data_IF_541729088328
#
_entry.id   IF_541729088328
#
_cell.length_a   1.000
_cell.length_b   1.000
_cell.length_c   1.000
_cell.angle_alpha   90.00
_cell.angle_beta   90.00
_cell.angle_gamma   90.00
#
_symmetry.space_group_name_H-M   'P 1'
#
loop_
_entity.id
_entity.type
_entity.pdbx_description
1 polymer ?
#
# COMPACT_ATOMS: atom_id res chain seq x y z
N UNK A 1 -9.01 -24.62 29.11
CA UNK A 1 -10.20 -23.13 29.43
C UNK A 1 -9.83 -21.97 28.72
N UNK A 2 -8.53 -21.50 29.36
CA UNK A 2 -8.77 -19.91 28.98
C UNK A 2 -8.18 -19.68 27.42
N UNK A 3 -7.32 -20.60 27.04
CA UNK A 3 -7.06 -20.98 25.41
C UNK A 3 -8.17 -20.91 25.10
N UNK A 4 -8.85 -21.53 25.20
CA UNK A 4 -10.32 -21.33 24.14
C UNK A 4 -11.23 -20.42 24.04
N UNK A 5 -11.26 -19.84 25.35
CA UNK A 5 -12.51 -18.35 25.14
C UNK A 5 -11.14 -17.27 24.74
N UNK A 6 -9.99 -16.97 25.11
CA UNK A 6 -9.20 -16.12 24.53
C UNK A 6 -9.22 -16.45 23.12
N UNK A 7 -9.06 -17.72 22.19
CA UNK A 7 -9.39 -18.18 20.77
C UNK A 7 -10.85 -17.59 20.30
N UNK A 8 -11.81 -17.79 20.96
CA UNK A 8 -13.48 -17.40 20.52
C UNK A 8 -13.34 -15.84 20.65
N UNK A 9 -12.89 -14.98 21.98
CA UNK A 9 -12.73 -13.72 21.73
C UNK A 9 -12.15 -13.01 20.51
N UNK A 10 -11.01 -13.34 20.21
CA UNK A 10 -9.73 -13.20 18.68
C UNK A 10 -10.79 -13.40 17.50
N UNK A 11 -11.46 -14.73 17.41
CA UNK A 11 -12.08 -15.03 16.27
C UNK A 11 -13.53 -13.83 16.48
N UNK A 12 -14.41 -13.95 17.10
CA UNK A 12 -15.89 -12.85 17.26
C UNK A 12 -14.55 -11.45 17.27
N UNK A 13 -14.42 -10.79 17.59
CA UNK A 13 -13.65 -9.41 17.22
C UNK A 13 -13.46 -9.60 15.98
N UNK A 14 -12.08 -10.11 15.39
CA UNK A 14 -12.51 -10.43 14.25
C UNK A 14 -12.95 -10.34 13.04
N UNK A 15 -14.22 -11.06 13.27
CA UNK A 15 -15.43 -11.18 12.46
C UNK A 15 -16.35 -9.85 12.84
N UNK A 16 -16.28 -8.94 13.84
CA UNK A 16 -17.68 -8.18 14.09
C UNK A 16 -16.79 -7.02 13.54
N UNK A 17 -15.22 -7.14 13.50
CA UNK A 17 -14.41 -5.90 12.37
C UNK A 17 -14.59 -6.15 11.45
N UNK A 18 -14.73 -7.06 10.16
CA UNK A 18 -15.11 -7.91 8.81
C UNK A 18 -16.22 -6.91 8.79
N UNK A 19 -17.09 -7.85 9.20
CA UNK A 19 -18.74 -7.50 9.36
C UNK A 19 -18.78 -5.12 9.20
N UNK A 20 -18.05 -5.12 10.47
CA UNK A 20 -18.20 -3.60 10.58
C UNK A 20 -17.46 -2.95 9.11
N UNK A 21 -16.40 -3.08 9.02
CA UNK A 21 -15.89 -2.40 7.76
C UNK A 21 -16.25 -2.95 6.14
N UNK A 22 -17.36 -3.63 6.19
CA UNK A 22 -18.07 -4.62 5.06
C UNK A 22 -19.37 -3.75 5.08
N UNK A 23 -20.17 -3.44 6.48
CA UNK A 23 -21.43 -2.92 6.32
C UNK A 23 -21.34 -0.81 6.74
N UNK A 24 -20.21 -0.90 7.94
CA UNK A 24 -20.75 0.30 8.50
C UNK A 24 -19.20 1.77 8.19
N UNK A 25 -18.15 1.06 7.58
CA UNK A 25 -16.76 2.02 7.57
C UNK A 25 -17.32 2.61 5.78
N UNK A 26 -17.25 4.13 6.41
CA UNK A 26 -17.59 5.16 5.37
C UNK A 26 -18.60 5.15 4.88
N UNK A 27 -19.30 5.67 3.71
CA UNK A 27 -20.72 6.23 3.22
C UNK A 27 -20.51 5.11 1.63
N UNK A 28 -19.42 4.61 1.19
CA UNK A 28 -19.50 3.81 -0.28
C UNK A 28 -19.70 2.07 0.40
N UNK A 29 -19.92 1.59 -0.31
CA UNK A 29 -20.47 -0.12 -0.67
C UNK A 29 -19.77 -0.73 -1.46
N UNK A 30 -19.25 -1.86 -1.08
CA UNK A 30 -18.42 -3.19 -1.55
C UNK A 30 -20.15 -3.78 -2.29
N UNK A 31 -20.37 -4.19 -3.43
CA UNK A 31 -21.47 -4.42 -4.30
C UNK A 31 -21.68 -6.01 -4.09
N UNK A 32 -20.85 -6.94 -3.01
CA UNK A 32 -21.20 -7.90 -3.00
C UNK A 32 -20.39 -8.26 -1.69
N UNK A 33 -20.09 -9.46 -0.56
CA UNK A 33 -19.34 -9.68 0.01
C UNK A 33 -17.59 -10.41 -0.82
N UNK A 34 -18.28 -10.70 -2.26
CA UNK A 34 -17.22 -11.10 -3.21
C UNK A 34 -16.11 -10.42 -3.48
N UNK A 35 -17.12 -9.34 -3.91
CA UNK A 35 -15.76 -7.78 -4.01
C UNK A 35 -15.26 -7.90 -2.66
N UNK A 36 -15.52 -7.72 -1.53
CA UNK A 36 -15.20 -6.91 -0.35
C UNK A 36 -14.00 -8.40 0.23
N UNK A 37 -14.44 -9.86 0.15
CA UNK A 37 -13.35 -10.41 0.27
C UNK A 37 -11.55 -10.54 -0.98
N UNK A 38 -12.01 -10.45 -1.84
CA UNK A 38 -11.24 -9.38 -3.44
C UNK A 38 -10.26 -8.21 -3.21
N UNK A 39 -11.09 -7.39 -2.71
CA UNK A 39 -10.63 -5.55 -2.92
C UNK A 39 -10.00 -5.23 -1.20
N UNK A 40 -10.91 -5.90 -0.53
CA UNK A 40 -11.09 -5.14 1.47
C UNK A 40 -10.15 -5.65 2.21
N UNK A 41 -9.38 -6.69 1.95
CA UNK A 41 -8.37 -7.40 3.04
C UNK A 41 -8.99 -7.91 4.15
N UNK A 42 -9.65 -8.20 4.26
CA UNK A 42 -10.97 -8.83 5.34
C UNK A 42 -9.69 -9.30 6.63
N UNK A 43 -8.43 -9.87 6.31
CA UNK A 43 -7.52 -10.48 7.43
C UNK A 43 -6.66 -9.28 7.85
N UNK A 44 -7.14 -7.90 7.71
CA UNK A 44 -5.94 -6.53 8.60
C UNK A 44 -7.33 -6.05 9.07
N UNK A 45 -8.45 -6.44 9.01
CA UNK A 45 -9.51 -5.44 9.53
C UNK A 45 -9.55 -6.13 10.87
N UNK A 46 -9.36 -6.35 11.81
CA UNK A 46 -9.24 -6.52 13.19
C UNK A 46 -8.08 -5.35 13.69
N UNK A 47 -6.89 -5.41 13.24
CA UNK A 47 -5.78 -4.64 13.72
C UNK A 47 -6.45 -2.65 12.80
N UNK A 48 -6.79 -3.06 11.67
CA UNK A 48 -7.33 -1.40 11.07
C UNK A 48 -8.50 -0.85 12.04
N UNK A 49 -9.13 -1.79 12.63
CA UNK A 49 -10.42 -1.02 13.36
C UNK A 49 -10.11 -0.92 14.83
N UNK A 50 -8.70 -0.86 15.29
CA UNK A 50 -8.22 -0.76 16.64
C UNK A 50 -7.12 0.42 16.44
N UNK A 51 -6.64 0.72 15.02
CA UNK A 51 -6.47 1.57 14.53
C UNK A 51 -7.25 2.99 14.52
N UNK A 52 -8.44 2.84 13.49
CA UNK A 52 -9.55 3.79 13.79
C UNK A 52 -9.62 4.25 15.15
N UNK A 53 -9.87 3.29 16.16
CA UNK A 53 -10.22 3.35 17.51
C UNK A 53 -9.68 4.64 18.07
N UNK A 54 -8.13 4.01 17.74
CA UNK A 54 -7.06 5.07 18.78
C UNK A 54 -6.79 5.72 17.62
N UNK A 55 -7.35 6.37 16.37
CA UNK A 55 -6.83 7.76 16.05
C UNK A 55 -7.50 9.06 16.13
N UNK A 56 -6.43 10.21 16.63
CA UNK A 56 -7.07 11.07 16.48
C UNK A 56 -8.09 11.66 15.42
N UNK A 57 -9.16 12.66 16.27
CA UNK A 57 -10.31 12.93 15.98
C UNK A 57 -9.90 13.77 14.57
N UNK A 58 -8.92 14.17 14.36
CA UNK A 58 -8.54 15.24 12.72
C UNK A 58 -8.19 14.26 11.43
N UNK A 59 -8.05 13.02 11.66
CA UNK A 59 -8.08 12.11 10.28
C UNK A 59 -9.01 10.59 11.09
N UNK A 60 -10.41 11.10 11.32
CA UNK A 60 -11.16 10.42 11.30
C UNK A 60 -12.35 10.31 9.92
N UNK A 61 -12.05 11.52 8.87
CA UNK A 61 -12.66 11.78 7.89
C UNK A 61 -12.32 10.46 6.81
N UNK A 62 -12.77 10.92 5.44
CA UNK A 62 -12.02 10.30 4.43
C UNK A 62 -10.90 11.07 3.74
N UNK A 63 -11.19 12.26 3.17
CA UNK A 63 -10.34 13.58 2.79
C UNK A 63 -9.99 13.48 4.36
N UNK A 64 -9.00 14.32 4.37
CA UNK A 64 -8.19 15.25 5.80
C UNK A 64 -7.63 16.25 5.08
N UNK A 65 -7.83 18.04 5.84
CA UNK A 65 -7.69 19.21 5.82
C UNK A 65 -6.02 18.62 5.84
N UNK A 66 -5.44 19.25 4.95
CA UNK A 66 -3.66 18.91 5.12
C UNK A 66 -2.82 20.27 5.46
N UNK A 67 -4.09 21.56 5.82
CA UNK A 67 -3.24 22.87 6.42
C UNK A 67 -2.91 22.90 7.83
N UNK A 68 -3.83 21.78 8.06
CA UNK A 68 -3.44 21.61 9.69
C UNK A 68 -2.54 20.28 10.06
N UNK A 69 -1.19 20.50 9.36
CA UNK A 69 -0.25 19.77 9.37
C UNK A 69 1.12 20.85 8.55
N UNK A 70 1.69 21.51 9.15
CA UNK A 70 2.68 22.04 8.80
C UNK A 70 3.91 21.86 8.00
N UNK A 71 3.91 20.49 9.02
CA UNK A 71 4.96 19.74 8.25
C UNK A 71 5.02 19.41 6.46
N UNK A 72 3.58 19.39 6.28
CA UNK A 72 3.72 19.30 4.72
C UNK A 72 3.82 20.57 3.50
N UNK A 73 3.92 21.79 4.66
CA UNK A 73 4.61 22.99 3.91
C UNK A 73 5.80 22.92 2.82
N UNK A 74 6.94 21.84 3.77
CA UNK A 74 7.97 21.98 2.96
C UNK A 74 7.65 20.93 1.68
N UNK A 75 6.80 19.96 1.94
CA UNK A 75 6.65 20.06 0.43
C UNK A 75 6.13 20.51 -0.63
N UNK A 76 5.11 21.63 0.18
CA UNK A 76 4.26 21.93 -0.77
C UNK A 76 4.56 23.12 -1.30
N UNK A 77 5.94 23.62 -0.32
CA UNK A 77 6.61 24.98 -1.28
C UNK A 77 8.05 24.60 -2.03
N UNK A 78 8.29 23.55 -2.46
CA UNK A 78 9.04 23.09 -3.27
C UNK A 78 8.73 22.33 -3.91
N UNK A 79 7.25 22.23 -4.44
CA UNK A 79 6.93 21.11 -5.51
C UNK A 79 7.72 21.26 -6.83
N UNK A 80 7.73 22.51 -6.89
CA UNK A 80 8.65 22.79 -8.54
C UNK A 80 10.05 21.57 -8.28
N UNK A 81 10.83 22.01 -7.57
CA UNK A 81 12.27 21.10 -7.50
C UNK A 81 11.54 19.84 -7.31
N UNK A 82 10.87 19.20 -6.81
CA UNK A 82 10.25 17.67 -6.84
C UNK A 82 9.58 17.58 -7.78
N UNK A 83 9.15 17.99 -9.05
CA UNK A 83 8.50 17.95 -10.16
C UNK A 83 9.84 17.64 -11.47
N UNK A 84 10.88 18.88 -11.14
CA UNK A 84 11.50 19.05 -11.99
C UNK A 84 12.48 17.48 -12.22
N UNK A 85 13.02 17.22 -10.63
CA UNK A 85 13.60 16.01 -10.54
C UNK A 85 13.11 14.44 -11.17
N UNK A 86 11.44 14.84 -10.53
CA UNK A 86 10.96 13.56 -11.13
C UNK A 86 10.67 13.40 -12.45
N UNK A 87 10.55 14.53 -13.51
CA UNK A 87 10.46 14.76 -14.81
C UNK A 87 11.65 14.29 -15.98
N UNK A 88 13.18 14.76 -15.01
CA UNK A 88 14.65 14.40 -15.31
C UNK A 88 14.64 12.59 -15.04
N UNK A 89 13.57 11.78 -14.13
CA UNK A 89 13.41 10.67 -14.22
C UNK A 89 12.91 9.93 -14.88
N UNK A 90 11.53 10.82 -15.73
CA UNK A 90 10.84 10.31 -16.38
C UNK A 90 11.90 9.97 -18.21
N UNK A 91 12.44 10.86 -17.92
CA UNK A 91 12.62 11.66 -19.26
C UNK A 91 14.29 10.87 -20.02
N UNK A 92 15.09 9.93 -18.79
CA UNK A 92 15.66 9.81 -19.09
C UNK A 92 15.54 7.51 -18.90
N UNK A 93 14.13 7.85 -18.70
CA UNK A 93 13.47 6.63 -18.88
C UNK A 93 13.52 5.37 -17.52
N UNK A 94 13.96 5.79 -16.30
CA UNK A 94 14.36 5.15 -15.44
C UNK A 94 12.45 4.67 -15.03
N UNK A 95 12.02 5.38 -14.88
CA UNK A 95 10.22 5.04 -14.56
C UNK A 95 9.79 4.16 -15.61
N UNK A 96 10.57 4.06 -16.71
CA UNK A 96 10.01 3.23 -17.86
C UNK A 96 10.85 1.59 -17.48
N UNK A 97 12.18 1.70 -17.10
CA UNK A 97 12.62 0.67 -16.68
C UNK A 97 12.55 -0.43 -15.83
N UNK A 98 11.89 0.19 -14.48
CA UNK A 98 11.04 -0.49 -13.30
C UNK A 98 10.10 -1.40 -13.77
N UNK A 99 9.39 -0.89 -14.91
CA UNK A 99 8.09 -1.96 -15.30
C UNK A 99 8.56 -3.26 -16.16
N UNK A 100 10.07 -3.11 -16.82
CA UNK A 100 10.13 -4.26 -17.50
C UNK A 100 10.05 -5.13 -17.16
N UNK A 101 9.84 -6.49 -17.68
CA UNK A 101 9.71 -7.75 -17.23
C UNK A 101 11.14 -8.63 -17.08
N UNK A 102 11.37 -8.57 -15.68
CA UNK A 102 12.67 -9.14 -15.28
C UNK A 102 13.38 -8.16 -13.92
N UNK A 103 13.05 -7.02 -14.48
CA UNK A 103 13.51 -5.56 -13.64
C UNK A 103 13.37 -6.64 -11.72
N UNK A 104 13.92 -5.66 -10.94
CA UNK A 104 13.78 -6.27 -9.20
C UNK A 104 12.32 -5.27 -9.00
N UNK A 105 11.59 -4.62 -9.56
CA UNK A 105 10.92 -4.21 -9.26
C UNK A 105 9.52 -4.64 -9.67
N UNK A 106 9.90 -6.07 -10.82
CA UNK A 106 8.34 -6.13 -11.15
C UNK A 106 7.79 -7.42 -10.16
N UNK A 107 8.54 -7.39 -9.24
CA UNK A 107 7.98 -8.30 -8.07
C UNK A 107 7.17 -8.06 -7.05
N UNK A 108 6.84 -6.09 -7.41
CA UNK A 108 5.54 -5.78 -6.47
C UNK A 108 4.30 -6.73 -6.17
N UNK A 109 4.04 -7.50 -5.15
CA UNK A 109 2.79 -7.95 -5.35
C UNK A 109 1.50 -6.66 -5.26
N UNK A 110 1.95 -6.13 -4.49
CA UNK A 110 0.75 -5.04 -4.28
C UNK A 110 0.34 -4.32 -5.75
N UNK A 111 1.13 -4.10 -7.04
CA UNK A 111 0.96 -3.12 -7.78
C UNK A 111 1.07 -3.74 -9.24
N UNK A 112 1.79 -5.34 -9.04
CA UNK A 112 1.48 -6.20 -10.66
C UNK A 112 0.12 -5.76 -11.53
N UNK A 113 -0.95 -5.65 -11.05
CA UNK A 113 -2.06 -5.30 -11.83
C UNK A 113 -2.24 -4.39 -12.38
N UNK A 114 -1.42 -3.36 -11.87
CA UNK A 114 -1.31 -1.79 -12.49
C UNK A 114 -0.26 -1.99 -13.50
N UNK A 115 0.58 -2.37 -13.34
CA UNK A 115 1.80 -2.37 -14.48
C UNK A 115 1.19 -2.48 -16.29
N UNK A 116 0.49 -3.78 -16.19
CA UNK A 116 -0.46 -3.69 -17.42
C UNK A 116 -1.21 -3.47 -18.23
N UNK A 117 -1.39 -1.96 -17.06
CA UNK A 117 -1.94 -0.27 -17.75
C UNK A 117 -1.08 0.75 -17.90
N UNK A 118 0.16 0.43 -17.82
CA UNK A 118 1.00 1.50 -18.10
C UNK A 118 1.12 2.31 -16.64
N UNK A 119 0.84 2.10 -15.53
CA UNK A 119 1.34 2.27 -14.47
C UNK A 119 2.86 2.48 -13.90
N UNK A 120 3.53 3.15 -13.28
CA UNK A 120 4.61 3.08 -12.97
C UNK A 120 4.68 4.00 -11.96
N UNK A 121 5.74 3.78 -10.79
CA UNK A 121 6.12 4.27 -9.57
C UNK A 121 7.90 4.24 -9.39
N UNK A 122 8.35 5.01 -8.73
CA UNK A 122 9.75 5.42 -7.96
C UNK A 122 9.85 5.02 -7.23
N UNK A 123 10.82 4.73 -5.98
CA UNK A 123 10.27 4.67 -4.57
C UNK A 123 11.65 5.47 -3.99
N UNK A 124 11.40 6.42 -3.35
CA UNK A 124 12.51 7.77 -2.43
C UNK A 124 12.92 6.85 -1.40
N UNK A 125 12.09 6.81 -0.76
CA UNK A 125 11.58 5.83 0.78
C UNK A 125 11.12 5.02 1.24
N UNK A 126 11.16 3.54 1.52
CA UNK A 126 9.92 3.21 2.55
C UNK A 126 10.39 2.67 3.92
N UNK A 127 9.47 2.80 4.68
CA UNK A 127 9.95 2.52 6.88
C UNK A 127 10.79 2.93 6.59
N UNK A 128 11.72 3.76 6.59
CA UNK A 128 12.85 3.96 7.24
C UNK A 128 14.01 3.32 6.72
N UNK A 129 14.03 2.82 5.16
CA UNK A 129 14.85 2.67 4.21
C UNK A 129 14.88 3.61 3.55
N UNK A 130 16.23 4.34 3.07
CA UNK A 130 16.22 5.15 1.41
C UNK A 130 16.72 4.35 1.03
N UNK A 131 16.27 4.22 -0.87
CA UNK A 131 16.52 4.24 -1.70
C UNK A 131 18.00 4.66 -2.17
N UNK A 132 18.79 3.77 -2.56
CA UNK A 132 19.82 3.94 -3.21
C UNK A 132 20.20 5.16 -4.62
N UNK A 133 19.09 4.21 -5.09
CA UNK A 133 18.92 4.54 -6.84
C UNK A 133 18.39 6.32 -6.57
N UNK A 134 17.38 6.43 -5.52
CA UNK A 134 16.78 7.77 -5.59
C UNK A 134 17.40 8.78 -4.89
N UNK A 135 18.71 8.00 -3.73
CA UNK A 135 19.54 9.19 -3.36
C UNK A 135 20.50 9.49 -4.35
N UNK A 136 20.92 8.94 -5.61
CA UNK A 136 21.90 9.41 -7.02
C UNK A 136 20.22 10.11 -7.70
N UNK A 137 19.69 9.96 -8.40
CA UNK A 137 18.71 10.49 -9.05
C UNK A 137 17.95 11.43 -8.55
N UNK A 138 17.54 11.74 -7.20
CA UNK A 138 16.64 12.97 -6.87
C UNK A 138 17.19 13.29 -5.04
N UNK A 139 18.23 13.51 -5.17
CA UNK A 139 19.11 14.21 -4.04
C UNK A 139 18.13 15.45 -3.24
N UNK A 140 17.87 16.32 -4.01
CA UNK A 140 17.20 17.09 -3.41
C UNK A 140 15.42 16.73 -3.17
N UNK A 141 14.49 16.25 -3.36
CA UNK A 141 13.55 15.21 -2.97
C UNK A 141 13.89 14.39 -1.85
N UNK A 142 15.28 13.61 -1.78
CA UNK A 142 15.31 13.33 -0.97
C UNK A 142 15.42 13.77 0.29
N UNK A 143 16.59 15.05 -0.08
CA UNK A 143 17.24 15.88 1.17
C UNK A 143 15.54 16.62 2.29
N UNK A 144 15.08 16.52 0.97
CA UNK A 144 13.52 17.71 1.40
C UNK A 144 12.83 16.63 2.47
N UNK A 145 12.41 15.37 1.47
CA UNK A 145 11.69 14.60 2.53
C UNK A 145 12.23 14.18 4.35
N UNK A 146 14.00 14.11 4.28
CA UNK A 146 14.66 13.88 4.89
C UNK A 146 13.86 15.26 6.13
N UNK A 147 13.47 16.04 5.92
CA UNK A 147 13.40 16.93 6.83
C UNK A 147 11.77 17.12 7.93
N UNK A 148 10.98 16.02 7.28
CA UNK A 148 9.61 15.14 6.97
C UNK A 148 9.71 13.92 7.96
N UNK A 149 9.74 13.94 9.49
CA UNK A 149 9.91 12.67 10.21
C UNK A 149 8.51 11.76 9.95
N UNK A 150 7.18 12.61 9.95
CA UNK A 150 6.21 12.21 9.77
C UNK A 150 5.94 11.05 8.31
N UNK A 151 6.81 11.33 7.27
CA UNK A 151 6.69 10.54 6.42
C UNK A 151 7.24 9.55 6.47
N UNK A 152 6.74 8.26 6.16
CA UNK A 152 7.32 6.62 6.34
C UNK A 152 7.76 6.06 5.42
N UNK A 153 6.79 6.21 3.98
CA UNK A 153 7.07 6.05 2.86
C UNK A 153 6.81 7.15 1.49
N UNK A 154 7.60 7.27 0.37
CA UNK A 154 7.50 8.24 -0.72
C UNK A 154 7.86 7.46 -1.62
N UNK A 155 6.86 7.89 -2.95
CA UNK A 155 7.07 7.46 -4.09
C UNK A 155 7.04 8.46 -5.12
N UNK A 156 7.57 8.99 -6.44
CA UNK A 156 6.84 9.19 -7.42
C UNK A 156 6.07 8.30 -8.22
N UNK A 157 4.60 8.53 -8.72
CA UNK A 157 3.58 7.82 -9.17
C UNK A 157 2.81 8.52 -10.37
N UNK A 158 3.56 7.41 -11.58
CA UNK A 158 2.11 8.16 -12.83
C UNK A 158 1.23 6.88 -13.40
N UNK A 159 0.49 7.93 -14.06
CA UNK A 159 -0.77 7.31 -14.41
C UNK A 159 -1.01 7.73 -16.31
N UNK A 160 -0.73 7.10 -16.60
CA UNK A 160 -1.33 7.15 -18.10
C UNK A 160 -2.58 7.92 -17.96
N UNK A 161 -3.02 8.91 -19.34
CA UNK A 161 -4.06 9.24 -20.13
C UNK A 161 -4.56 7.73 -20.46
N UNK A 162 -5.86 8.48 -20.05
CA UNK A 162 -7.43 7.30 -20.82
C UNK A 162 -6.74 6.05 -19.73
N UNK A 163 -6.83 5.87 -18.28
CA UNK A 163 -6.45 5.00 -17.48
C UNK A 163 -7.60 4.86 -16.47
N UNK A 164 -7.90 4.44 -15.66
CA UNK A 164 -8.48 3.95 -14.47
C UNK A 164 -7.75 2.69 -13.54
N UNK A 165 -8.08 3.60 -12.30
CA UNK A 165 -8.22 2.07 -10.74
C UNK A 165 -9.25 2.47 -10.24
N UNK A 166 -9.62 0.91 -10.40
CA UNK A 166 -10.83 0.05 -10.45
C UNK A 166 -11.42 0.48 -8.63
N UNK A 167 -12.39 0.70 -8.38
CA UNK A 167 -12.61 0.64 -6.75
C UNK A 167 -12.01 -0.27 -5.86
N UNK A 168 -10.99 0.05 -4.67
CA UNK A 168 -10.32 -0.75 -3.81
C UNK A 168 -10.15 -0.11 -2.57
N UNK A 169 -9.64 -0.47 -1.83
CA UNK A 169 -8.88 0.05 -1.24
C UNK A 169 -7.65 -0.46 -0.37
N UNK A 170 -6.76 0.47 0.41
CA UNK A 170 -5.78 -0.18 1.12
C UNK A 170 -5.45 -0.84 2.39
N UNK A 171 -4.59 -1.95 2.21
CA UNK A 171 -4.82 -3.03 3.40
C UNK A 171 -4.73 -2.48 4.77
N UNK A 172 -4.00 -1.48 4.84
CA UNK A 172 -3.01 -1.35 6.25
C UNK A 172 -3.44 0.47 6.78
N UNK A 173 -4.14 0.42 7.71
CA UNK A 173 -4.22 1.58 8.57
C UNK A 173 -3.30 2.62 8.78
N UNK A 174 -1.85 2.03 8.84
CA UNK A 174 -0.62 2.38 9.61
C UNK A 174 -0.41 3.83 8.99
N UNK A 175 -0.85 3.84 7.92
CA UNK A 175 -0.61 5.40 7.26
C UNK A 175 -1.53 6.21 6.59
N UNK A 176 -1.40 7.33 6.10
CA UNK A 176 -2.89 8.14 5.63
C UNK A 176 -1.83 8.66 4.54
N UNK A 177 -2.74 8.58 2.94
CA UNK A 177 -2.17 8.64 1.86
C UNK A 177 -1.75 10.49 1.29
N UNK A 178 -1.01 10.83 1.00
CA UNK A 178 -0.56 12.17 1.02
C UNK A 178 -0.31 11.96 -0.54
N UNK A 179 -0.90 13.10 -1.57
CA UNK A 179 -0.65 13.16 -2.82
C UNK A 179 0.07 14.39 -2.79
N UNK A 180 0.97 14.95 -3.97
CA UNK A 180 1.40 16.46 -3.97
C UNK A 180 1.73 16.28 -6.04
N UNK A 181 0.36 16.96 -6.33
CA UNK A 181 0.74 17.36 -7.91
C UNK A 181 2.12 17.54 -8.36
N UNK A 182 2.20 16.82 -9.41
CA UNK A 182 3.72 17.44 -9.58
C UNK A 182 3.52 17.80 -11.13
N UNK A 183 3.12 17.05 -12.15
CA UNK A 183 2.88 17.61 -13.67
C UNK A 183 1.27 16.87 -14.22
N UNK A 184 0.31 17.28 -14.00
CA UNK A 184 -1.60 16.85 -13.86
C UNK A 184 -2.03 17.53 -15.19
N UNK A 185 -3.15 16.85 -15.77
CA UNK A 185 -3.95 17.34 -16.87
C UNK A 185 -4.37 18.86 -16.40
N UNK A 186 -4.35 18.79 -14.76
CA UNK A 186 -4.87 20.27 -14.15
C UNK A 186 -6.82 20.40 -14.90
N UNK A 187 -7.73 18.88 -14.70
CA UNK A 187 -8.80 18.69 -15.38
C UNK A 187 -9.56 17.81 -14.30
N UNK A 188 -10.79 18.84 -14.21
CA UNK A 188 -11.76 17.82 -13.42
C UNK A 188 -11.91 15.96 -13.55
N UNK A 189 -11.60 15.91 -14.93
CA UNK A 189 -11.76 14.80 -15.91
C UNK A 189 -10.54 13.66 -15.24
N UNK A 190 -9.22 13.85 -14.03
CA UNK A 190 -8.16 13.41 -13.80
C UNK A 190 -8.47 13.99 -12.22
N UNK A 191 -9.37 12.41 -11.52
CA UNK A 191 -9.41 12.68 -10.02
C UNK A 191 -9.38 11.59 -9.27
N UNK A 192 -9.55 11.73 -7.96
CA UNK A 192 -9.63 10.45 -6.99
C UNK A 192 -11.25 10.40 -6.21
N UNK A 193 -12.08 9.36 -6.29
CA UNK A 193 -12.91 9.70 -5.83
C UNK A 193 -12.70 8.67 -3.99
N UNK A 194 -12.81 9.34 -3.07
CA UNK A 194 -12.48 8.93 -1.53
C UNK A 194 -13.71 8.97 -1.27
N UNK A 195 -14.33 7.72 -0.97
CA UNK A 195 -15.84 7.15 -0.13
C UNK A 195 -17.20 8.46 -0.72
N UNK A 196 -16.79 8.73 -1.79
CA UNK A 196 -17.86 9.56 -2.71
C UNK A 196 -17.44 10.90 -2.90
N UNK A 197 -16.51 10.99 -2.16
CA UNK A 197 -15.89 12.72 -2.46
C UNK A 197 -14.96 12.81 -3.65
N UNK A 198 -15.04 13.36 -4.32
CA UNK A 198 -13.91 13.74 -5.37
C UNK A 198 -13.24 14.60 -5.20
N UNK A 199 -11.63 14.71 -5.64
CA UNK A 199 -10.67 15.45 -5.80
C UNK A 199 -9.93 15.24 -6.82
N UNK A 200 -9.84 16.53 -8.07
CA UNK A 200 -9.23 16.60 -9.01
C UNK A 200 -7.94 17.25 -8.99
N UNK A 201 -6.71 16.53 -9.21
CA UNK A 201 -5.05 16.73 -9.47
C UNK A 201 -4.86 18.22 -9.99
N UNK A 202 -4.51 19.01 -9.47
CA UNK A 202 -3.66 20.33 -9.74
C UNK A 202 -2.13 20.31 -9.62
N UNK A 203 -1.34 20.82 -10.32
CA UNK A 203 -0.25 20.81 -9.86
C UNK A 203 0.12 22.00 -8.74
N UNK A 204 1.33 21.53 -7.79
CA UNK A 204 1.35 22.46 -6.48
C UNK A 204 0.22 22.29 -5.61
N UNK A 205 -0.71 21.16 -6.20
CA UNK A 205 -1.94 21.13 -4.93
C UNK A 205 -1.68 19.64 -4.24
N UNK A 206 -2.59 19.59 -3.26
CA UNK A 206 -1.92 18.89 -2.39
C UNK A 206 -2.92 17.72 -2.23
N UNK A 207 -3.18 16.52 -1.52
CA UNK A 207 -5.03 15.76 -0.86
C UNK A 207 -3.88 14.91 0.46
N UNK A 208 -4.01 14.67 1.45
CA UNK A 208 -4.28 13.67 2.17
C UNK A 208 -5.53 13.30 2.27
N UNK A 209 -5.55 11.30 2.38
CA UNK A 209 -6.58 11.18 2.54
C UNK A 209 -6.55 9.79 3.20
N UNK A 210 -7.31 8.81 4.37
CA UNK A 210 -7.54 7.50 4.66
C UNK A 210 -7.76 6.66 3.50
N UNK A 211 -6.53 5.90 2.86
CA UNK A 211 -6.40 4.96 1.95
C UNK A 211 -7.50 3.71 2.03
N UNK A 212 -7.90 3.49 3.47
CA UNK A 212 -9.06 2.53 4.39
C UNK A 212 -10.24 2.46 4.09
N UNK A 213 -10.40 3.94 2.98
CA UNK A 213 -11.74 4.09 2.76
C UNK A 213 -11.99 3.96 1.06
N UNK A 214 -12.86 3.28 0.47
CA UNK A 214 -12.94 2.53 -0.86
C UNK A 214 -12.84 3.70 -1.50
N UNK A 215 -11.93 3.61 -2.27
CA UNK A 215 -11.83 5.22 -3.28
C UNK A 215 -11.50 4.19 -4.87
N UNK A 216 -11.53 5.14 -5.99
CA UNK A 216 -10.77 4.61 -7.28
C UNK A 216 -10.66 6.04 -7.86
N UNK A 217 -10.34 6.10 -8.64
CA UNK A 217 -8.96 7.07 -9.44
C UNK A 217 -9.54 6.75 -11.23
N UNK A 218 -9.78 7.83 -11.96
CA UNK A 218 -10.32 7.90 -13.34
C UNK A 218 -8.93 9.28 -14.15
N UNK A 219 -8.61 8.81 -14.72
CA UNK A 219 -7.97 10.09 -15.48
C UNK A 219 -8.70 10.04 -16.95
N UNK A 220 -9.66 10.20 -17.23
CA UNK A 220 -10.40 10.61 -18.59
C UNK A 220 -9.64 11.74 -19.80
N UNK A 221 -8.52 12.00 -19.55
CA UNK A 221 -7.91 12.99 -20.26
C UNK A 221 -6.60 12.38 -21.26
N UNK A 222 -5.68 12.90 -22.10
CA UNK A 222 -5.31 12.45 -23.12
C UNK A 222 -3.83 12.37 -22.72
N UNK A 223 -3.57 13.30 -21.18
CA UNK A 223 -2.59 13.62 -20.86
C UNK A 223 -2.14 12.49 -19.23
N UNK A 224 -0.73 12.04 -19.12
CA UNK A 224 -0.28 11.48 -18.06
C UNK A 224 -0.38 12.59 -16.46
N UNK A 225 -0.89 11.68 -15.69
CA UNK A 225 -0.37 12.42 -14.42
C UNK A 225 0.56 11.92 -13.50
N UNK A 226 1.56 12.84 -13.41
CA UNK A 226 2.97 12.43 -12.12
C UNK A 226 2.28 12.89 -10.74
N UNK A 227 2.41 12.17 -9.78
CA UNK A 227 3.07 12.86 -8.30
C UNK A 227 3.95 12.32 -7.68
N UNK A 228 3.93 13.35 -6.22
CA UNK A 228 4.35 12.48 -5.39
C UNK A 228 3.73 11.92 -4.53
N UNK A 229 3.23 10.51 -4.05
CA UNK A 229 2.47 10.06 -3.48
C UNK A 229 3.51 9.63 -2.20
N UNK A 230 3.23 9.82 -0.96
CA UNK A 230 3.80 9.90 0.87
C UNK A 230 2.70 8.58 1.20
N UNK A 231 3.26 7.88 2.51
CA UNK A 231 2.80 7.45 3.59
C UNK A 231 2.69 8.60 4.65
N UNK A 232 1.94 9.75 4.69
CA UNK A 232 2.18 10.28 6.11
C UNK A 232 1.55 9.23 7.45
N UNK A 233 2.33 9.02 8.59
CA UNK A 233 2.22 8.79 9.84
C UNK A 233 0.42 8.96 10.00
N UNK A 234 -0.68 7.54 10.44
CA UNK A 234 -1.44 8.19 10.94
C UNK A 234 -1.13 8.49 12.63
N UNK A 235 -1.74 9.59 12.59
CA UNK A 235 -2.23 10.27 13.88
C UNK A 235 -2.69 9.32 15.01
N UNK A 236 -2.43 9.19 15.84
CA UNK A 236 -2.63 7.75 17.18
C UNK A 236 -2.30 8.20 18.54
N UNK A 237 -3.32 7.96 19.26
CA UNK A 237 -2.91 8.21 20.62
C UNK A 237 -1.90 7.01 21.20
N UNK A 238 -1.95 6.55 22.56
CA UNK A 238 -0.10 5.61 22.99
C UNK A 238 -0.53 4.34 22.49
N UNK A 239 -1.65 3.85 23.00
CA UNK A 239 -1.79 2.72 22.46
C UNK A 239 -2.28 1.94 20.63
N UNK A 240 -2.52 2.95 20.24
CA UNK A 240 -1.94 2.88 18.70
C UNK A 240 -1.21 3.06 18.18
N UNK A 241 0.05 3.61 18.91
CA UNK A 241 1.38 3.74 18.42
C UNK A 241 1.87 2.01 18.89
N UNK A 242 1.53 1.59 19.35
CA UNK A 242 1.99 0.24 19.68
C UNK A 242 1.24 -1.01 18.59
N UNK A 243 0.09 -0.95 17.96
CA UNK A 243 -0.08 -1.65 17.11
C UNK A 243 0.28 -0.99 15.70
N UNK A 244 0.12 0.04 15.49
CA UNK A 244 1.13 1.24 14.08
C UNK A 244 2.36 0.55 14.28
N UNK A 245 2.94 -0.01 15.17
CA UNK A 245 4.90 0.30 14.99
C UNK A 245 4.56 -1.97 14.69
N UNK A 246 3.98 -2.36 15.04
CA UNK A 246 3.49 -3.82 14.34
C UNK A 246 3.19 -3.75 12.94
N UNK A 247 2.61 -3.09 12.35
CA UNK A 247 2.04 -2.69 11.17
C UNK A 247 3.22 -2.10 9.94
N UNK A 248 3.99 -1.31 10.93
CA UNK A 248 5.05 -0.70 10.02
C UNK A 248 6.56 -1.32 10.04
N UNK A 249 6.37 -2.20 11.25
CA UNK A 249 7.25 -3.55 10.84
C UNK A 249 7.08 -4.38 9.89
N UNK A 250 6.00 -4.45 9.19
CA UNK A 250 5.39 -5.54 8.32
C UNK A 250 5.35 -4.83 7.47
N UNK A 251 5.29 -3.44 7.10
CA UNK A 251 6.22 -2.60 6.05
C UNK A 251 6.88 -2.60 5.36
N UNK A 252 7.59 -2.52 6.75
CA UNK A 252 9.54 -2.65 6.24
C UNK A 252 9.90 -4.12 5.36
N UNK A 253 9.26 -4.76 5.99
CA UNK A 253 9.18 -6.37 5.28
C UNK A 253 9.19 -5.94 3.98
N UNK A 254 8.30 -5.42 3.10
CA UNK A 254 8.01 -5.04 1.73
C UNK A 254 8.27 -4.41 1.43
N UNK A 255 9.69 -3.43 1.08
CA UNK A 255 10.40 -3.31 0.68
C UNK A 255 10.92 -3.74 -1.17
N UNK A 256 10.25 -3.13 -1.82
CA UNK A 256 11.26 -3.33 -3.31
C UNK A 256 11.69 -2.15 -4.15
N UNK A 257 12.98 -2.58 -4.51
CA UNK A 257 13.54 -2.11 -4.89
C UNK A 257 13.63 -1.52 -6.56
N UNK A 258 13.84 -0.25 -6.80
CA UNK A 258 13.74 0.20 -8.33
C UNK A 258 14.96 -0.11 -9.05
N UNK A 259 16.14 -0.40 -8.78
CA UNK A 259 17.40 -0.83 -8.81
C UNK A 259 18.37 -2.17 -8.28
N UNK A 260 18.97 -2.89 -8.98
CA UNK A 260 19.83 -3.61 -8.35
C UNK A 260 20.53 -3.17 -7.33
N UNK A 261 21.20 -2.20 -7.37
CA UNK A 261 22.08 -1.47 -6.19
C UNK A 261 20.88 -1.18 -4.80
N UNK A 262 19.40 -1.38 -5.18
CA UNK A 262 18.20 -1.30 -3.65
C UNK A 262 18.40 -2.27 -2.81
N UNK A 263 17.96 -2.26 -1.76
CA UNK A 263 17.70 -3.20 -0.43
C UNK A 263 16.38 -3.58 -1.09
N UNK A 264 16.47 -5.25 -1.54
CA UNK A 264 15.28 -6.17 -1.83
C UNK A 264 14.73 -6.32 -0.39
N UNK A 265 13.52 -6.54 0.18
CA UNK A 265 13.08 -7.06 1.00
C UNK A 265 12.88 -8.36 1.23
N UNK A 266 12.69 -8.48 2.48
CA UNK A 266 12.56 -10.34 2.57
C UNK A 266 11.28 -11.14 1.89
N UNK A 267 10.18 -10.51 1.18
CA UNK A 267 9.05 -11.21 0.32
C UNK A 267 9.98 -10.91 -0.88
N UNK A 268 10.63 -10.12 -1.56
CA UNK A 268 11.10 -9.70 -2.52
C UNK A 268 12.30 -10.65 -2.85
N UNK A 269 13.61 -11.25 -1.61
CA UNK A 269 14.25 -12.25 -1.40
C UNK A 269 13.30 -13.54 -1.85
N UNK A 270 12.46 -13.96 -0.69
CA UNK A 270 11.80 -15.62 -1.06
C UNK A 270 11.12 -15.05 -2.50
N UNK A 271 10.16 -14.29 -2.97
CA UNK A 271 9.64 -14.26 -4.29
C UNK A 271 10.79 -14.92 -5.40
N UNK A 272 11.67 -14.29 -5.20
CA UNK A 272 13.04 -14.41 -6.63
C UNK A 272 13.31 -15.95 -6.42
N UNK A 273 13.39 -16.27 -5.57
CA UNK A 273 13.81 -17.76 -5.30
C UNK A 273 12.36 -18.89 -5.47
N UNK A 274 11.02 -18.41 -5.35
CA UNK A 274 9.88 -19.42 -5.86
C UNK A 274 9.50 -18.75 -7.28
N UNK A 275 9.79 -17.57 -7.96
CA UNK A 275 9.46 -17.49 -9.20
C UNK A 275 9.64 -18.41 -10.37
N UNK A 276 10.70 -19.26 -10.60
CA UNK A 276 11.33 -20.26 -11.53
C UNK A 276 10.21 -21.27 -10.90
N UNK A 277 9.73 -21.91 -9.49
CA UNK A 277 8.75 -22.78 -9.50
C UNK A 277 7.06 -22.42 -10.10
N UNK A 278 6.92 -21.28 -9.86
CA UNK A 278 5.92 -20.45 -10.05
C UNK A 278 5.71 -20.08 -11.71
N UNK A 279 6.71 -20.25 -12.25
CA UNK A 279 6.42 -20.33 -13.86
C UNK A 279 6.39 -21.55 -13.99
N UNK A 280 7.12 -22.97 -13.69
CA UNK A 280 7.05 -24.35 -14.03
C UNK A 280 5.07 -24.44 -13.23
N UNK A 281 4.69 -24.02 -12.18
CA UNK A 281 3.36 -24.03 -12.26
C UNK A 281 2.51 -23.42 -13.54
N UNK A 282 2.87 -22.76 -13.83
CA UNK A 282 2.08 -22.02 -15.02
C UNK A 282 1.85 -22.80 -16.10
N UNK A 283 3.73 -23.50 -16.46
CA UNK A 283 3.72 -23.94 -17.51
C UNK A 283 2.91 -25.28 -17.37
N UNK A 284 2.70 -25.99 -16.28
CA UNK A 284 1.74 -27.04 -15.56
C UNK A 284 0.42 -26.90 -16.00
N UNK A 285 -0.22 -25.73 -15.26
CA UNK A 285 -1.40 -25.25 -15.57
C UNK A 285 -2.12 -25.80 -16.90
N UNK A 286 -1.17 -25.34 -18.36
CA UNK A 286 -1.41 -25.16 -19.15
C UNK A 286 -1.46 -26.48 -20.09
N UNK A 287 -0.33 -27.33 -19.24
CA UNK A 287 0.16 -29.17 -20.03
C UNK A 287 -1.18 -29.99 -19.03
N UNK A 288 -1.74 -29.85 -18.43
CA UNK A 288 -2.03 -30.93 -17.31
C UNK A 288 -2.69 -29.87 -16.08
N UNK A 289 -4.03 -29.49 -16.62
CA UNK A 289 -4.52 -28.68 -15.20
C UNK A 289 -5.04 -29.32 -14.34
N UNK A 290 -5.54 -31.07 -14.17
CA UNK A 290 -5.75 -31.70 -12.92
C UNK A 290 -4.24 -31.70 -12.31
N UNK A 291 -3.29 -31.88 -12.87
CA UNK A 291 -2.22 -32.18 -11.96
C UNK A 291 -1.54 -30.38 -11.15
N UNK A 292 -1.94 -29.64 -12.34
CA UNK A 292 -2.15 -28.44 -11.50
C UNK A 292 -2.56 -28.35 -9.76
N UNK A 293 -3.96 -28.68 -10.67
CA UNK A 293 -5.10 -28.16 -9.82
C UNK A 293 -4.73 -28.85 -7.86
N UNK A 294 -4.54 -30.18 -8.40
CA UNK A 294 -3.84 -30.80 -7.22
C UNK A 294 -2.52 -30.20 -6.22
N UNK A 295 -1.63 -30.01 -7.45
CA UNK A 295 -0.91 -29.19 -6.49
C UNK A 295 -0.60 -27.98 -5.88
N UNK A 296 -1.97 -27.03 -6.50
CA UNK A 296 -2.25 -25.58 -5.76
C UNK A 296 -3.18 -26.15 -4.81
N UNK A 297 -4.05 -27.32 -4.75
CA UNK A 297 -4.53 -27.55 -3.48
C UNK A 297 -3.48 -28.26 -2.38
N UNK A 298 -2.34 -29.16 -2.66
CA UNK A 298 -1.69 -29.19 -1.69
C UNK A 298 -0.77 -28.20 -0.95
N UNK A 299 -0.11 -27.42 -1.76
CA UNK A 299 0.62 -25.99 -1.61
C UNK A 299 -0.27 -25.00 -0.68
N UNK A 300 -1.01 -25.02 -1.08
CA UNK A 300 -2.49 -24.01 -0.06
C UNK A 300 -2.79 -24.49 1.37
N UNK A 301 -3.25 -26.15 1.31
CA UNK A 301 -3.29 -26.77 2.78
C UNK A 301 -2.19 -26.75 3.55
N UNK A 302 -0.86 -27.32 2.79
CA UNK A 302 0.26 -27.10 3.64
C UNK A 302 0.74 -25.66 4.43
N UNK A 303 0.25 -25.01 4.16
CA UNK A 303 0.49 -23.17 4.26
C UNK A 303 -0.52 -22.91 4.82
N UNK A 304 -1.60 -23.48 5.08
CA UNK A 304 -2.84 -23.15 6.40
C UNK A 304 -2.61 -23.85 6.92
N UNK A 305 -2.30 -24.83 7.05
CA UNK A 305 -1.86 -25.96 8.14
C UNK A 305 -0.15 -25.11 8.80
N UNK A 306 0.55 -24.73 8.30
CA UNK A 306 2.10 -23.93 8.50
C UNK A 306 1.54 -22.74 9.35
N UNK A 307 0.60 -22.09 8.93
CA UNK A 307 0.29 -20.54 9.72
C UNK A 307 -0.85 -21.30 10.54
N UNK A 308 -1.81 -22.20 11.06
CA UNK A 308 -2.24 -22.24 11.75
C UNK A 308 -1.21 -23.10 12.83
N UNK A 309 -0.12 -23.46 13.00
CA UNK A 309 0.83 -24.13 13.63
C UNK A 309 1.52 -22.97 14.44
N UNK A 310 1.83 -21.85 13.26
CA UNK A 310 2.32 -20.60 14.00
C UNK A 310 1.28 -20.11 15.10
N UNK A 311 -0.07 -19.63 14.89
CA UNK A 311 -0.46 -19.10 15.49
C UNK A 311 -1.07 -19.86 16.88
N UNK A 312 -0.76 -21.37 16.85
CA UNK A 312 -1.25 -21.92 17.98
C UNK A 312 0.15 -22.26 18.84
N UNK A 313 1.88 -22.05 18.14
CA UNK A 313 2.30 -21.92 18.55
C UNK A 313 2.79 -20.24 19.78
N UNK A 314 2.48 -19.52 18.72
CA UNK A 314 2.47 -17.94 19.50
C UNK A 314 1.97 -17.79 20.33
N UNK A 315 0.08 -18.89 20.58
CA UNK A 315 -0.71 -18.21 21.81
C UNK A 315 0.02 -19.63 22.92
N UNK A 316 0.89 -20.58 22.74
CA UNK A 316 1.39 -21.18 23.74
C UNK A 316 2.58 -20.59 24.38
N UNK A 317 3.08 -19.86 23.47
CA UNK A 317 4.27 -18.86 24.18
C UNK A 317 3.54 -17.73 25.03
N UNK A 318 2.64 -17.22 24.40
CA UNK A 318 1.97 -15.98 25.53
C UNK A 318 1.11 -16.54 26.51
N UNK A 319 0.54 -17.89 26.41
CA UNK A 319 0.08 -18.63 27.49
C UNK A 319 0.84 -18.62 28.48
N UNK A 320 2.32 -19.52 28.45
CA UNK A 320 3.38 -19.42 28.97
C UNK A 320 4.33 -18.39 29.73
N UNK A 321 4.08 -17.02 28.99
CA UNK A 321 4.68 -16.17 29.80
C UNK A 321 4.25 -15.65 30.17
N UNK A 322 2.07 -15.91 30.33
CA UNK A 322 1.58 -15.48 31.70
C UNK A 322 1.43 -16.23 32.91
N UNK A 323 1.16 -17.00 32.78
CA UNK A 323 1.50 -18.28 33.78
C UNK A 323 2.75 -18.37 34.69
#
# INVERSE_FOLDING_TARGET
>A
MQLAVIMLFIATFSMCSMYYIYTYRGNTRYTSWSEYFRKGWPIFAPLNCLLYLFSTKKVRRPIIDTLQYKELDELRKNWEVIRDEALALQHCGELENINKPGSDASYDLGFRTFHKYGWRKYYLKWYGYNHVSAQKQCPKTVEILSKIKNINGAMFAYMPGNSELTRHLDPVACSLRYHLGLETPNSKDCFINVDGEEYAWQDGKDLLFDETYLHFVKNNTDQSRLILMCDFNRPVNIFGKIINFCYKMLMRASVVPNTGEDKGGLANRIFKNVTPLLQQSKELKQTNRKAYKRLKYTVNSLLLLAIAGIIVGFIQLISWLIS
#
